data_IF_141050655851
#
_entry.id   IF_141050655851
#
_cell.length_a   1.000
_cell.length_b   1.000
_cell.length_c   1.000
_cell.angle_alpha   90.00
_cell.angle_beta   90.00
_cell.angle_gamma   90.00
#
_symmetry.space_group_name_H-M   'P 1'
#
loop_
_entity.id
_entity.type
_entity.pdbx_description
1 polymer ?
#
# COMPACT_ATOMS: atom_id res chain seq x y z
N UNK A 1 21.73 30.99 9.04
CA UNK A 1 21.15 29.43 10.17
C UNK A 1 21.19 28.74 8.99
N UNK A 2 22.11 27.27 8.50
CA UNK A 2 21.85 26.55 8.07
C UNK A 2 20.77 25.86 7.98
N UNK A 3 19.79 25.49 6.56
CA UNK A 3 18.43 24.39 6.94
C UNK A 3 19.13 23.12 7.46
N UNK A 4 18.33 22.62 8.35
CA UNK A 4 18.42 21.61 9.01
C UNK A 4 18.13 20.41 8.08
N UNK A 5 19.30 19.30 7.60
CA UNK A 5 19.20 18.25 6.88
C UNK A 5 18.74 17.08 7.06
N UNK A 6 17.45 16.87 6.46
CA UNK A 6 16.76 15.60 6.68
C UNK A 6 16.93 14.19 5.69
N UNK A 7 17.32 12.91 6.45
CA UNK A 7 16.64 11.75 5.81
C UNK A 7 15.14 11.27 5.97
N UNK A 8 14.76 11.34 5.01
CA UNK A 8 13.18 11.26 4.64
C UNK A 8 13.11 9.65 4.75
N UNK A 9 12.28 8.94 5.32
CA UNK A 9 11.31 7.85 5.37
C UNK A 9 10.13 7.89 4.25
N UNK A 10 10.42 7.07 3.45
CA UNK A 10 8.52 7.35 2.45
C UNK A 10 8.03 5.99 2.93
N UNK A 11 6.76 5.86 3.59
CA UNK A 11 6.10 4.46 3.44
C UNK A 11 5.45 3.81 2.46
N UNK A 12 5.29 2.63 2.64
CA UNK A 12 4.59 1.70 1.54
C UNK A 12 2.49 2.24 1.99
N UNK A 13 1.85 2.29 0.56
CA UNK A 13 0.15 2.47 1.19
C UNK A 13 -0.37 2.27 0.20
N UNK A 14 -0.23 2.24 -1.11
CA UNK A 14 -1.44 2.13 -2.10
C UNK A 14 -1.55 3.98 -2.22
N UNK A 15 -2.77 4.04 -2.90
CA UNK A 15 -3.41 5.72 -2.96
C UNK A 15 -3.03 6.99 -1.92
N UNK A 16 -2.66 6.26 -0.40
CA UNK A 16 -2.36 7.10 0.51
C UNK A 16 -0.50 7.63 0.42
N UNK A 17 -0.01 6.83 -0.64
CA UNK A 17 0.83 7.16 -0.75
C UNK A 17 0.70 8.63 -1.34
N UNK A 18 -0.06 9.55 -1.66
CA UNK A 18 0.02 10.82 -2.19
C UNK A 18 -0.08 11.53 -1.20
N UNK A 19 0.24 11.21 0.11
CA UNK A 19 0.09 12.37 0.89
C UNK A 19 2.07 12.84 1.36
N UNK A 20 2.70 11.12 0.98
CA UNK A 20 4.26 12.02 0.43
C UNK A 20 4.75 13.47 -0.07
N UNK A 21 3.80 13.44 -1.23
CA UNK A 21 4.17 14.41 -2.17
C UNK A 21 3.59 15.98 -1.53
N UNK A 22 2.81 16.20 -0.89
CA UNK A 22 2.50 17.31 1.00
C UNK A 22 3.57 17.34 1.62
N UNK A 23 4.03 15.86 1.94
CA UNK A 23 5.10 15.96 2.87
C UNK A 23 6.05 16.93 3.08
N UNK A 24 6.17 16.16 1.63
CA UNK A 24 8.25 16.72 0.99
C UNK A 24 7.49 18.28 0.35
N UNK A 25 6.82 18.80 0.14
CA UNK A 25 6.21 20.14 -0.26
C UNK A 25 6.69 20.85 0.80
N UNK A 26 5.59 20.18 1.75
CA UNK A 26 5.70 21.21 3.64
C UNK A 26 6.68 21.21 4.08
N UNK A 27 7.90 19.93 3.98
CA UNK A 27 9.33 20.49 4.54
C UNK A 27 10.21 20.84 3.98
N UNK A 28 10.30 21.35 2.41
CA UNK A 28 10.94 22.35 1.68
C UNK A 28 10.53 23.72 2.01
N UNK A 29 9.06 24.00 2.28
CA UNK A 29 8.44 25.52 2.33
C UNK A 29 9.20 25.60 4.32
N UNK A 30 9.11 24.94 5.07
CA UNK A 30 9.81 25.53 6.10
C UNK A 30 10.69 24.93 5.99
N UNK A 31 11.82 24.85 5.17
CA UNK A 31 13.50 25.16 4.84
C UNK A 31 13.70 23.91 5.33
N UNK A 32 13.34 22.51 5.43
CA UNK A 32 14.25 21.80 5.63
C UNK A 32 14.85 20.92 4.36
N UNK A 33 16.31 20.78 3.97
CA UNK A 33 17.28 20.01 2.94
C UNK A 33 17.01 18.69 3.13
N UNK A 34 16.53 18.01 2.25
CA UNK A 34 16.43 16.55 2.40
C UNK A 34 17.23 15.64 1.07
N UNK A 35 18.67 15.65 1.91
CA UNK A 35 19.52 14.94 1.41
C UNK A 35 19.72 13.31 0.79
N UNK A 36 18.58 12.63 1.49
CA UNK A 36 18.32 10.57 1.83
C UNK A 36 17.02 10.90 1.86
N UNK A 37 17.12 9.78 0.52
CA UNK A 37 15.23 9.20 0.80
C UNK A 37 15.42 7.71 0.54
N UNK A 38 14.82 7.46 1.59
CA UNK A 38 14.32 5.78 1.70
C UNK A 38 13.03 5.59 1.46
N UNK A 39 12.59 4.90 0.29
CA UNK A 39 10.76 4.36 0.23
C UNK A 39 10.58 2.95 0.19
N UNK A 40 9.56 2.65 0.06
CA UNK A 40 8.98 1.33 -0.26
C UNK A 40 7.13 1.21 -1.32
N UNK A 41 7.37 0.87 -2.22
CA UNK A 41 5.95 0.74 -2.62
C UNK A 41 6.08 2.30 -3.20
N UNK A 42 4.72 2.84 -3.42
CA UNK A 42 4.13 4.53 -3.29
C UNK A 42 5.53 5.31 -2.86
N UNK A 43 5.57 5.00 -1.07
CA UNK A 43 7.14 6.26 -1.23
C UNK A 43 8.32 6.03 -1.80
N UNK A 44 8.64 4.71 -2.09
CA UNK A 44 9.73 4.38 -3.04
C UNK A 44 9.49 5.11 -4.51
N UNK A 45 8.31 5.10 -4.85
CA UNK A 45 7.99 5.99 -6.29
C UNK A 45 8.03 7.59 -6.10
N UNK A 46 7.31 8.00 -5.21
CA UNK A 46 7.38 9.80 -4.79
C UNK A 46 8.46 10.18 -4.31
N UNK A 47 9.20 9.38 -3.68
CA UNK A 47 10.88 9.64 -3.32
C UNK A 47 11.68 9.78 -4.57
N UNK A 48 11.45 8.63 -5.41
CA UNK A 48 12.44 8.55 -7.04
C UNK A 48 11.96 10.15 -7.66
N UNK A 49 10.68 9.82 -7.51
CA UNK A 49 10.10 10.63 -8.48
C UNK A 49 11.19 12.30 -8.24
N UNK A 50 10.82 13.16 -6.36
CA UNK A 50 11.26 14.04 -6.53
C UNK A 50 12.83 14.01 -6.60
N UNK A 51 13.62 12.69 -6.32
CA UNK A 51 15.09 12.73 -6.60
C UNK A 51 15.19 12.84 -7.87
N UNK A 52 14.68 12.70 -8.76
CA UNK A 52 14.63 13.05 -9.65
C UNK A 52 14.27 14.15 -10.51
N UNK A 53 14.13 15.10 -9.91
CA UNK A 53 13.39 16.04 -10.04
C UNK A 53 12.03 16.43 -10.71
N UNK A 54 10.84 15.30 -10.86
CA UNK A 54 10.51 15.05 -11.65
C UNK A 54 8.69 15.57 -10.64
N UNK A 55 8.98 15.82 -9.19
CA UNK A 55 8.00 15.89 -8.18
C UNK A 55 6.63 16.24 -9.29
N UNK A 56 6.69 18.00 -9.37
CA UNK A 56 5.35 18.69 -10.20
C UNK A 56 5.36 17.97 -11.16
N UNK A 57 5.76 17.49 -11.96
CA UNK A 57 4.90 16.80 -13.31
C UNK A 57 4.21 15.69 -13.05
N UNK A 58 4.50 15.03 -11.99
CA UNK A 58 4.36 13.57 -11.60
C UNK A 58 2.82 14.37 -10.67
N UNK A 59 3.31 14.95 -9.73
CA UNK A 59 1.93 15.60 -8.98
C UNK A 59 0.72 16.05 -10.16
N UNK A 60 0.92 17.22 -10.87
CA UNK A 60 0.00 17.51 -11.92
C UNK A 60 -0.36 16.40 -12.62
N UNK A 61 0.15 15.40 -13.06
CA UNK A 61 -0.32 14.06 -13.68
C UNK A 61 -1.58 13.56 -12.93
N UNK A 62 -0.92 13.26 -11.20
CA UNK A 62 -2.07 12.69 -10.63
C UNK A 62 -2.97 13.34 -10.11
N UNK A 63 -2.72 14.74 -10.25
CA UNK A 63 -4.26 15.18 -10.23
C UNK A 63 -5.56 15.48 -11.20
N UNK A 64 -4.43 15.50 -12.22
CA UNK A 64 -5.14 14.67 -13.16
C UNK A 64 -6.30 13.69 -13.41
N UNK A 65 -5.64 12.76 -12.71
CA UNK A 65 -6.21 11.47 -12.93
C UNK A 65 -7.87 11.26 -12.25
N UNK A 66 -9.02 10.92 -13.14
CA UNK A 66 -9.79 10.52 -13.11
C UNK A 66 -10.50 9.16 -12.72
N UNK A 67 -11.70 8.72 -12.38
CA UNK A 67 -11.61 6.97 -11.65
C UNK A 67 -12.10 6.58 -12.99
N UNK A 68 -12.58 6.97 -14.40
CA UNK A 68 -11.85 6.52 -15.67
C UNK A 68 -10.82 6.03 -15.76
N UNK A 69 -9.71 6.82 -15.83
CA UNK A 69 -8.50 7.03 -16.30
C UNK A 69 -7.48 6.16 -15.38
N UNK A 70 -8.12 5.93 -13.98
CA UNK A 70 -7.66 4.55 -13.28
C UNK A 70 -8.00 3.32 -13.96
N UNK A 71 -9.21 3.21 -13.91
CA UNK A 71 -9.65 2.18 -14.97
C UNK A 71 -8.84 1.52 -15.89
N UNK A 72 -8.48 2.51 -17.23
CA UNK A 72 -8.21 2.79 -18.41
C UNK A 72 -6.61 2.44 -18.22
N UNK A 73 -5.92 2.70 -17.10
CA UNK A 73 -4.38 2.58 -16.36
C UNK A 73 -4.42 0.67 -16.40
N UNK A 74 -5.41 0.21 -16.01
CA UNK A 74 -5.58 -1.17 -15.52
C UNK A 74 -5.02 -2.07 -16.16
N UNK A 75 -4.14 -2.03 -17.40
CA UNK A 75 -4.06 -3.79 -17.78
C UNK A 75 -4.62 -4.93 -17.28
N UNK A 76 -5.77 -5.38 -17.54
CA UNK A 76 -6.70 -6.44 -16.81
C UNK A 76 -5.57 -7.80 -17.66
N UNK A 77 -5.12 -8.78 -16.92
CA UNK A 77 -4.54 -10.09 -17.19
C UNK A 77 -4.74 -11.35 -16.29
N UNK A 78 -5.30 -12.53 -16.74
CA UNK A 78 -5.67 -13.42 -16.00
C UNK A 78 -4.37 -14.25 -15.75
N UNK A 79 -3.43 -14.16 -16.58
CA UNK A 79 -2.21 -15.00 -16.81
C UNK A 79 -0.87 -14.55 -15.82
N UNK A 80 0.04 -15.50 -15.15
CA UNK A 80 0.86 -14.78 -14.64
C UNK A 80 1.14 -13.77 -13.25
N UNK A 81 0.22 -14.66 -12.29
CA UNK A 81 0.22 -14.22 -11.19
C UNK A 81 -0.34 -12.78 -10.68
N UNK A 82 -0.68 -11.89 -11.44
CA UNK A 82 -1.27 -10.88 -10.65
C UNK A 82 -2.86 -10.42 -11.92
N UNK A 83 -3.53 -9.72 -11.55
CA UNK A 83 -4.35 -9.42 -12.66
C UNK A 83 -4.44 -8.02 -13.25
N UNK A 84 -3.40 -7.15 -12.90
CA UNK A 84 -3.03 -6.23 -13.77
C UNK A 84 -1.46 -6.42 -14.31
N UNK A 85 -1.41 -6.18 -15.58
CA UNK A 85 0.09 -6.40 -15.98
C UNK A 85 0.52 -5.06 -15.41
N UNK A 86 -0.11 -3.79 -15.51
CA UNK A 86 0.44 -2.51 -15.03
C UNK A 86 1.47 -1.96 -16.36
N UNK A 87 0.97 -2.30 -17.39
CA UNK A 87 2.66 -1.68 -19.21
C UNK A 87 2.31 -0.27 -18.47
N UNK A 88 0.57 -0.14 -18.59
CA UNK A 88 0.36 1.21 -19.11
C UNK A 88 0.67 2.31 -18.25
N UNK A 89 0.46 1.89 -17.10
CA UNK A 89 1.08 2.58 -15.62
C UNK A 89 2.63 3.38 -15.97
N UNK A 90 3.66 1.60 -15.78
CA UNK A 90 5.05 1.50 -15.95
C UNK A 90 5.10 2.58 -16.81
N UNK A 91 5.05 2.24 -18.43
CA UNK A 91 4.62 3.09 -19.32
C UNK A 91 5.30 4.85 -19.31
N UNK A 92 3.80 5.02 -18.47
CA UNK A 92 3.69 6.74 -18.20
C UNK A 92 4.98 7.08 -17.07
N UNK A 93 5.51 6.37 -16.19
CA UNK A 93 6.10 6.60 -15.42
C UNK A 93 7.77 6.38 -16.14
N UNK A 94 7.78 5.36 -16.54
CA UNK A 94 9.32 5.68 -17.63
C UNK A 94 9.81 6.97 -18.39
N UNK A 95 8.45 7.50 -19.53
CA UNK A 95 8.40 8.51 -19.98
C UNK A 95 8.73 9.88 -18.81
N UNK A 96 7.95 9.87 -17.69
CA UNK A 96 8.33 10.84 -17.06
C UNK A 96 9.07 11.13 -15.73
N UNK A 97 10.02 9.77 -15.61
CA UNK A 97 11.14 9.57 -14.97
C UNK A 97 11.95 10.36 -16.05
N UNK A 98 12.05 9.06 -17.16
CA UNK A 98 13.09 8.82 -17.81
C UNK A 98 14.22 8.00 -17.75
N UNK A 99 15.49 7.76 -18.41
CA UNK A 99 16.66 7.11 -18.14
C UNK A 99 17.47 7.64 -17.62
N UNK A 100 17.46 7.41 -15.94
CA UNK A 100 18.06 8.23 -14.96
C UNK A 100 18.74 6.42 -13.82
N UNK A 101 20.18 6.55 -13.94
CA UNK A 101 20.10 5.78 -12.39
C UNK A 101 20.37 6.69 -11.22
N UNK A 102 20.33 5.72 -9.82
CA UNK A 102 20.32 6.32 -8.72
C UNK A 102 21.18 6.67 -8.32
N UNK A 103 22.67 6.28 -8.68
CA UNK A 103 23.72 7.11 -8.04
C UNK A 103 24.14 8.02 -9.21
N UNK A 104 22.95 9.00 -10.12
CA UNK A 104 23.17 9.88 -10.69
C UNK A 104 22.38 10.93 -9.97
N UNK A 105 21.45 10.66 -9.51
CA UNK A 105 20.48 11.75 -8.65
C UNK A 105 21.17 12.51 -7.44
N UNK A 106 20.76 14.31 -7.62
CA UNK A 106 21.03 15.15 -6.57
C UNK A 106 21.60 14.27 -5.33
N UNK A 107 20.59 13.63 -4.51
CA UNK A 107 20.27 13.23 -3.31
C UNK A 107 20.75 11.48 -3.23
N UNK A 108 21.12 11.07 -2.09
CA UNK A 108 20.60 9.69 -1.43
C UNK A 108 19.88 8.46 -1.30
N UNK A 109 19.30 8.21 -2.67
CA UNK A 109 17.99 7.40 -2.84
C UNK A 109 18.24 6.08 -2.12
N UNK A 110 17.52 5.24 -1.80
CA UNK A 110 17.20 3.68 -1.51
C UNK A 110 15.87 3.35 -1.92
N UNK A 111 15.48 2.79 -2.86
CA UNK A 111 14.26 2.02 -2.70
C UNK A 111 13.93 0.63 -2.24
N UNK A 112 13.57 -0.06 -1.41
CA UNK A 112 13.22 -1.12 -0.75
C UNK A 112 12.34 -2.04 -1.78
N UNK A 113 12.83 -3.73 -2.04
CA UNK A 113 11.73 -4.36 -2.87
C UNK A 113 11.91 -5.66 -2.30
N UNK A 114 11.20 -7.13 -2.35
CA UNK A 114 10.83 -8.01 -1.75
C UNK A 114 11.77 -9.18 -2.94
N UNK A 115 12.80 -10.03 -2.52
CA UNK A 115 12.93 -11.12 -3.41
C UNK A 115 12.23 -12.02 -2.78
N UNK A 116 11.26 -12.49 -3.76
CA UNK A 116 10.60 -13.46 -2.95
C UNK A 116 10.97 -15.28 -3.06
N UNK A 117 12.16 -15.21 -3.44
CA UNK A 117 12.55 -16.91 -3.42
C UNK A 117 13.45 -16.90 -2.60
N UNK A 118 14.23 -15.21 -2.02
CA UNK A 118 15.34 -15.55 -0.84
C UNK A 118 14.30 -14.76 0.52
N UNK A 119 13.25 -14.66 0.69
CA UNK A 119 12.27 -14.40 1.39
C UNK A 119 13.09 -12.76 2.46
N UNK A 120 13.83 -12.03 1.61
CA UNK A 120 14.34 -11.25 1.77
C UNK A 120 14.04 -9.77 1.40
N UNK A 121 14.72 -8.32 1.98
CA UNK A 121 14.54 -7.30 1.20
C UNK A 121 15.80 -6.66 0.72
N UNK A 122 15.42 -6.50 -1.02
CA UNK A 122 16.71 -5.94 -1.31
C UNK A 122 16.06 -4.52 -1.92
N UNK A 123 17.82 -3.90 -1.31
CA UNK A 123 17.95 -2.46 -1.78
C UNK A 123 18.75 -1.68 -2.72
N UNK A 124 17.32 -1.19 -3.49
CA UNK A 124 18.31 -0.46 -4.74
C UNK A 124 18.63 0.90 -4.38
N UNK A 125 20.29 0.98 -4.29
CA UNK A 125 20.61 2.62 -4.14
C UNK A 125 21.86 2.51 -5.45
N UNK A 126 21.47 1.95 -6.66
CA UNK A 126 22.57 2.13 -7.84
C UNK A 126 21.65 1.04 -9.19
N UNK A 127 22.22 1.88 -9.77
CA UNK A 127 21.18 0.83 -10.74
C UNK A 127 20.42 1.83 -11.17
N UNK A 128 19.54 1.48 -12.55
CA UNK A 128 18.23 1.97 -12.84
C UNK A 128 17.21 2.64 -12.28
N UNK A 129 16.88 3.73 -12.06
CA UNK A 129 15.87 4.10 -11.06
C UNK A 129 14.36 3.63 -11.29
N UNK A 130 14.59 3.41 -12.49
CA UNK A 130 12.46 3.28 -13.12
C UNK A 130 12.74 1.64 -12.72
N UNK A 131 13.84 0.61 -12.70
CA UNK A 131 13.40 -0.54 -12.38
C UNK A 131 13.42 -0.79 -10.86
N UNK A 132 14.13 -0.11 -9.73
CA UNK A 132 13.94 -0.18 -8.95
C UNK A 132 12.46 0.52 -8.21
N UNK A 133 12.17 1.43 -9.17
CA UNK A 133 10.70 1.65 -8.99
C UNK A 133 9.74 0.55 -9.10
N UNK A 134 9.65 0.30 -10.24
CA UNK A 134 9.11 -1.05 -10.66
C UNK A 134 9.10 -2.21 -9.36
N UNK A 135 10.34 -2.21 -9.32
CA UNK A 135 10.15 -3.52 -8.22
C UNK A 135 9.53 -3.33 -6.97
N UNK A 136 9.72 -1.93 -6.11
CA UNK A 136 9.29 -1.40 -5.33
C UNK A 136 7.67 -1.68 -5.33
N UNK A 137 7.05 -1.31 -6.54
CA UNK A 137 5.78 -1.09 -6.26
C UNK A 137 5.08 -2.35 -6.90
N UNK A 138 5.95 -3.45 -7.06
CA UNK A 138 4.84 -5.18 -7.67
C UNK A 138 3.80 -5.61 -6.46
N UNK A 139 3.04 -5.21 -5.68
CA UNK A 139 2.07 -5.48 -5.14
C UNK A 139 1.59 -6.99 -5.43
N UNK A 140 1.68 -7.99 -4.95
CA UNK A 140 0.88 -9.30 -5.64
C UNK A 140 -0.28 -9.27 -5.36
N UNK A 141 -0.73 -9.96 -6.59
CA UNK A 141 -2.10 -9.71 -6.39
C UNK A 141 -2.65 -8.48 -7.61
N UNK A 142 -2.29 -7.30 -7.54
CA UNK A 142 -2.28 -6.17 -8.23
C UNK A 142 -1.51 -6.15 -9.37
N UNK A 143 -0.16 -6.27 -9.07
CA UNK A 143 0.77 -6.16 -10.38
C UNK A 143 1.71 -7.72 -10.29
N UNK A 144 1.75 -8.06 -11.91
CA UNK A 144 3.24 -8.91 -12.21
C UNK A 144 3.91 -8.61 -11.05
N UNK A 145 4.84 -9.82 -10.45
CA UNK A 145 5.97 -9.61 -9.59
C UNK A 145 7.24 -9.58 -11.11
N UNK A 146 8.14 -8.23 -10.61
CA UNK A 146 9.39 -7.73 -11.46
C UNK A 146 10.85 -8.85 -11.61
N UNK A 147 10.92 -9.23 -12.58
CA UNK A 147 12.16 -10.13 -12.75
C UNK A 147 13.10 -9.81 -13.76
N UNK A 148 14.22 -8.78 -12.79
CA UNK A 148 15.36 -8.08 -12.19
C UNK A 148 16.93 -9.29 -12.31
N UNK A 149 17.56 -9.45 -13.24
CA UNK A 149 18.42 -9.80 -12.53
C UNK A 149 19.00 -11.47 -12.21
N UNK A 150 17.19 -11.91 -12.53
CA UNK A 150 17.78 -13.29 -12.19
C UNK A 150 16.74 -14.01 -10.99
N UNK A 151 16.13 -12.35 -10.44
CA UNK A 151 15.30 -12.64 -9.05
C UNK A 151 13.96 -12.10 -9.47
N UNK A 152 13.05 -12.84 -8.50
CA UNK A 152 11.48 -12.55 -9.03
C UNK A 152 11.60 -11.75 -7.64
N UNK A 153 10.95 -10.68 -7.69
CA UNK A 153 10.71 -9.15 -7.10
C UNK A 153 9.19 -9.01 -6.69
N UNK A 154 9.16 -8.69 -5.34
CA UNK A 154 7.75 -8.17 -5.58
C UNK A 154 8.12 -6.95 -4.06
N UNK A 155 6.65 -6.05 -3.88
CA UNK A 155 6.62 -5.04 -3.36
C UNK A 155 7.19 -5.56 -2.27
N UNK A 156 8.09 -3.78 -1.42
CA UNK A 156 9.35 -3.81 -0.51
C UNK A 156 8.20 -3.45 0.85
N UNK A 157 6.60 -3.18 1.14
CA UNK A 157 6.07 -2.89 1.74
C UNK A 157 5.47 -4.48 2.76
N UNK A 158 5.79 -5.24 1.67
CA UNK A 158 5.36 -6.89 2.38
C UNK A 158 6.69 -7.83 3.40
N UNK A 159 7.57 -6.37 3.75
CA UNK A 159 9.00 -7.22 4.61
C UNK A 159 9.33 -5.11 5.38
N UNK A 160 8.97 -4.45 4.47
CA UNK A 160 9.43 -3.47 5.30
C UNK A 160 9.33 -1.91 4.46
N UNK A 161 7.71 -2.07 5.22
CA UNK A 161 6.24 -0.51 5.10
C UNK A 161 7.28 0.60 5.31
N UNK A 162 8.15 1.17 6.37
CA UNK A 162 8.45 2.08 6.58
C UNK A 162 9.93 1.55 6.81
N UNK A 163 11.13 2.43 5.59
CA UNK A 163 12.49 1.72 5.66
C UNK A 163 13.28 2.68 6.17
N UNK A 164 13.58 2.49 7.23
CA UNK A 164 14.13 3.57 7.92
C UNK A 164 15.41 3.04 8.11
N UNK A 165 16.09 1.79 8.22
CA UNK A 165 17.53 1.23 7.91
C UNK A 165 18.40 1.65 7.08
N UNK A 166 17.70 1.55 5.33
CA UNK A 166 18.80 2.09 4.67
C UNK A 166 19.10 4.08 4.78
N UNK A 167 18.60 4.55 5.48
CA UNK A 167 18.82 5.73 5.43
C UNK A 167 19.67 6.29 6.76
N UNK A 168 20.13 5.05 7.18
CA UNK A 168 21.16 5.51 8.54
C UNK A 168 22.51 5.55 8.37
N UNK A 169 22.70 4.99 7.16
CA UNK A 169 24.36 5.54 6.72
C UNK A 169 24.49 6.89 5.93
N UNK A 170 23.55 7.92 5.96
CA UNK A 170 23.63 9.08 5.73
C UNK A 170 23.19 10.07 7.34
N UNK A 171 24.44 11.07 6.64
CA UNK A 171 24.89 12.05 7.56
C UNK A 171 24.08 12.79 7.52
N UNK A 172 22.72 13.34 8.41
CA UNK A 172 21.46 14.26 8.64
C UNK A 172 21.45 14.43 9.30
N UNK A 173 20.89 15.85 10.06
CA UNK A 173 20.55 16.32 11.31
C UNK A 173 19.57 15.53 11.61
N UNK A 174 18.35 15.14 10.96
CA UNK A 174 17.44 14.51 11.27
C UNK A 174 16.53 13.42 10.43
N UNK A 175 16.28 12.30 11.05
CA UNK A 175 15.28 11.18 10.31
C UNK A 175 13.91 11.73 10.74
N UNK A 176 13.10 11.75 9.51
CA UNK A 176 11.33 12.18 9.64
C UNK A 176 11.24 10.86 8.47
N UNK A 177 10.17 9.88 9.34
CA UNK A 177 9.66 9.35 8.49
C UNK A 177 8.08 9.60 8.08
N UNK A 178 7.51 9.36 7.01
CA UNK A 178 5.71 9.39 6.88
C UNK A 178 5.15 8.34 6.68
N UNK A 179 4.38 8.00 7.83
CA UNK A 179 3.53 6.51 8.10
C UNK A 179 2.52 6.58 7.25
N UNK A 180 2.23 6.12 6.20
CA UNK A 180 0.77 6.48 5.63
C UNK A 180 -0.20 5.23 6.01
N UNK A 181 0.27 4.02 7.10
CA UNK A 181 -0.55 3.24 7.71
C UNK A 181 -0.25 3.52 8.92
N UNK A 182 -0.68 4.14 9.88
CA UNK A 182 -0.85 4.96 10.77
C UNK A 182 -2.36 4.73 11.39
N UNK A 183 -2.37 4.32 12.67
CA UNK A 183 -4.06 4.07 13.11
C UNK A 183 -5.06 4.71 12.53
N UNK A 184 -6.26 4.11 12.57
CA UNK A 184 -7.26 4.69 11.72
C UNK A 184 -7.86 5.94 13.13
N UNK A 185 -8.10 7.24 12.55
CA UNK A 185 -8.69 8.36 13.64
C UNK A 185 -10.33 8.19 13.13
N UNK A 186 -10.48 8.28 14.52
CA UNK A 186 -11.94 8.77 14.61
C UNK A 186 -12.77 9.84 13.64
N UNK A 187 -13.47 9.42 12.46
CA UNK A 187 -13.78 10.80 11.65
C UNK A 187 -14.80 11.70 13.09
N UNK A 188 -14.82 12.59 13.66
CA UNK A 188 -15.79 13.09 14.33
C UNK A 188 -16.43 13.84 13.22
N UNK A 189 -18.03 13.32 13.97
CA UNK A 189 -18.47 13.49 12.18
C UNK A 189 -20.25 12.62 12.53
N UNK A 190 -20.37 11.44 13.33
CA UNK A 190 -21.46 10.73 13.53
C UNK A 190 -21.99 10.97 15.18
N UNK A 191 -23.12 11.79 15.54
CA UNK A 191 -23.79 11.93 16.63
C UNK A 191 -24.00 10.79 17.07
N UNK A 192 -23.66 9.83 17.45
CA UNK A 192 -24.17 8.73 18.34
C UNK A 192 -23.43 9.26 19.69
N UNK A 193 -24.12 9.27 21.04
CA UNK A 193 -24.03 9.30 22.05
C UNK A 193 -23.32 8.01 22.67
N UNK A 194 -22.16 7.63 22.66
CA UNK A 194 -21.38 6.64 23.59
C UNK A 194 -20.36 6.91 24.68
N UNK A 195 -20.86 6.63 25.91
CA UNK A 195 -20.42 7.26 26.80
C UNK A 195 -19.01 6.74 27.10
N UNK A 196 -17.79 8.23 27.17
CA UNK A 196 -16.53 8.60 26.88
C UNK A 196 -15.84 8.03 28.49
N UNK A 197 -15.79 6.46 28.71
CA UNK A 197 -14.95 6.00 29.95
C UNK A 197 -13.25 6.34 29.54
N UNK A 198 -12.88 7.63 29.71
CA UNK A 198 -11.15 8.40 29.74
C UNK A 198 -10.74 7.76 30.92
N UNK A 199 -10.06 6.24 30.63
CA UNK A 199 -8.86 6.20 31.51
C UNK A 199 -7.46 6.33 30.74
N UNK A 200 -6.47 7.04 31.65
CA UNK A 200 -5.40 7.06 30.76
C UNK A 200 -4.63 5.65 30.86
N UNK A 201 -3.90 4.71 29.72
CA UNK A 201 -3.64 4.00 29.09
C UNK A 201 -2.17 3.61 29.73
N UNK A 202 -1.51 3.21 31.12
CA UNK A 202 -0.33 3.36 31.67
C UNK A 202 0.23 1.91 30.45
N UNK A 203 1.56 2.55 29.82
CA UNK A 203 2.15 1.68 29.31
C UNK A 203 2.93 0.51 30.09
N UNK A 204 1.68 -0.54 30.62
CA UNK A 204 2.92 -1.59 31.18
C UNK A 204 2.58 -3.17 30.51
N UNK A 205 3.64 -3.42 29.96
CA UNK A 205 3.57 -4.77 29.03
C UNK A 205 3.32 -5.56 29.88
N UNK A 206 2.17 -6.16 29.37
CA UNK A 206 0.97 -7.03 30.06
C UNK A 206 0.76 -8.13 28.90
N UNK A 207 1.75 -9.31 28.77
CA UNK A 207 1.78 -10.54 28.32
C UNK A 207 0.18 -11.31 28.52
N UNK A 208 -0.87 -11.29 27.77
CA UNK A 208 -1.88 -11.68 28.42
C UNK A 208 -1.65 -12.73 27.47
N UNK A 209 -1.26 -13.90 27.53
CA UNK A 209 -1.43 -15.44 26.43
C UNK A 209 -2.48 -15.28 26.95
N UNK A 210 -4.22 -15.25 25.69
CA UNK A 210 -5.04 -16.64 25.75
C UNK A 210 -4.86 -18.01 25.92
N UNK A 211 -4.85 -18.31 26.81
CA UNK A 211 -4.53 -19.82 26.40
C UNK A 211 -6.08 -20.56 25.83
N UNK A 212 -6.11 -21.28 24.38
CA UNK A 212 -7.61 -21.77 23.56
C UNK A 212 -7.72 -22.95 24.75
N UNK A 213 -8.82 -23.35 25.15
CA UNK A 213 -8.70 -24.57 25.16
C UNK A 213 -8.91 -25.78 24.54
N UNK A 214 -8.13 -27.02 24.48
CA UNK A 214 -7.62 -27.54 23.42
C UNK A 214 -8.92 -28.45 22.60
N UNK A 215 -9.11 -28.43 21.18
CA UNK A 215 -9.98 -28.64 20.08
C UNK A 215 -10.28 -30.22 20.93
N UNK A 216 -11.60 -30.49 20.58
CA UNK A 216 -12.31 -32.20 20.85
C UNK A 216 -11.68 -32.33 19.41
N UNK A 217 -11.51 -33.72 19.76
CA UNK A 217 -11.34 -34.42 18.34
C UNK A 217 -12.23 -34.34 16.80
N UNK A 218 -11.97 -34.27 15.89
CA UNK A 218 -13.16 -34.97 14.75
C UNK A 218 -13.69 -36.08 14.88
N UNK A 219 -15.37 -36.03 14.93
CA UNK A 219 -16.24 -36.84 14.43
C UNK A 219 -15.64 -37.94 13.65
N UNK A 220 -15.63 -39.35 13.68
CA UNK A 220 -15.18 -40.47 12.79
C UNK A 220 -16.56 -40.05 11.41
N UNK A 221 -15.82 -40.03 10.83
CA UNK A 221 -16.54 -40.39 9.11
C UNK A 221 -16.30 -41.86 8.61
N UNK A 222 -18.00 -41.85 8.90
CA UNK A 222 -18.27 -43.30 8.71
C UNK A 222 -18.77 -43.58 6.84
N UNK A 223 -18.36 -44.81 6.65
CA UNK A 223 -17.79 -44.79 4.96
C UNK A 223 -19.28 -45.34 4.84
N UNK A 224 -20.33 -45.28 4.21
CA UNK A 224 -20.75 -45.76 3.36
C UNK A 224 -20.62 -45.98 1.73
N UNK A 225 -21.02 -47.67 1.23
CA UNK A 225 -20.50 -47.53 -0.09
C UNK A 225 -22.05 -47.45 -0.71
N UNK A 226 -21.75 -47.31 -2.01
CA UNK A 226 -22.98 -47.30 -2.79
C UNK A 226 -23.86 -48.61 -3.59
N UNK A 227 -24.69 -49.30 -3.77
CA UNK A 227 -25.60 -50.03 -4.29
C UNK A 227 -26.53 -49.20 -5.06
N UNK A 228 -26.74 -49.76 -6.14
CA UNK A 228 -28.11 -50.82 -7.14
C UNK A 228 -28.06 -49.37 -8.42
N UNK A 229 -27.88 -50.02 -9.70
CA UNK A 229 -28.82 -49.63 -10.76
C UNK A 229 -29.83 -49.55 -10.69
N UNK A 230 -30.58 -48.98 -11.03
CA UNK A 230 -31.85 -49.64 -12.30
C UNK A 230 -32.05 -48.70 -12.56
N UNK A 231 -32.08 -49.00 -14.20
CA UNK A 231 -32.73 -48.00 -15.69
C UNK A 231 -34.12 -47.83 -15.56
N UNK A 232 -34.72 -47.01 -16.45
CA UNK A 232 -35.76 -47.04 -17.44
C UNK A 232 -36.53 -46.07 -17.29
N UNK A 233 -36.56 -45.39 -18.55
CA UNK A 233 -38.01 -44.74 -19.43
C UNK A 233 -37.65 -43.51 -20.01
N UNK A 234 -37.36 -43.37 -21.21
CA UNK A 234 -37.97 -42.05 -22.27
C UNK A 234 -38.50 -41.10 -22.18
N UNK A 235 -38.50 -39.78 -21.96
CA UNK A 235 -39.75 -38.90 -22.55
C UNK A 235 -38.58 -37.32 -22.89
N UNK A 236 -39.37 -37.20 -24.37
CA UNK A 236 -38.13 -36.43 -25.60
C UNK A 236 -38.77 -35.07 -24.72
N UNK A 237 -38.03 -34.00 -24.80
CA UNK A 237 -38.71 -32.80 -24.52
C UNK A 237 -37.10 -31.54 -25.07
N UNK A 238 -36.93 -30.99 -25.45
CA UNK A 238 -35.67 -29.91 -26.75
C UNK A 238 -35.74 -28.99 -26.23
N UNK A 239 -35.55 -28.54 -24.87
CA UNK A 239 -35.24 -27.22 -24.83
C UNK A 239 -33.60 -26.95 -24.60
N UNK A 240 -32.74 -26.71 -25.31
CA UNK A 240 -31.29 -26.89 -25.33
C UNK A 240 -31.26 -25.02 -24.41
N UNK A 241 -31.42 -24.86 -23.22
CA UNK A 241 -30.63 -24.04 -22.57
C UNK A 241 -29.05 -23.52 -22.57
N UNK A 242 -28.43 -23.29 -23.50
CA UNK A 242 -26.96 -22.91 -23.81
C UNK A 242 -26.55 -22.28 -22.30
N UNK A 243 -25.71 -22.91 -21.61
CA UNK A 243 -25.43 -21.70 -20.85
C UNK A 243 -24.72 -20.91 -20.97
N UNK A 244 -24.57 -19.49 -19.95
CA UNK A 244 -24.40 -18.49 -20.38
C UNK A 244 -23.02 -18.53 -20.79
N UNK A 245 -22.47 -17.93 -21.72
CA UNK A 245 -21.42 -17.00 -21.99
C UNK A 245 -20.33 -16.63 -21.59
N UNK A 246 -19.16 -16.88 -20.72
CA UNK A 246 -18.67 -16.48 -20.03
C UNK A 246 -18.51 -14.90 -19.95
N UNK A 247 -18.49 -14.39 -21.44
CA UNK A 247 -18.84 -12.86 -21.46
C UNK A 247 -20.14 -12.11 -20.49
N UNK A 248 -21.24 -12.68 -20.46
CA UNK A 248 -22.48 -13.04 -19.86
C UNK A 248 -22.39 -12.53 -18.61
N UNK A 249 -21.75 -14.01 -17.88
CA UNK A 249 -21.21 -14.07 -16.27
C UNK A 249 -20.54 -12.64 -15.78
N UNK A 250 -19.48 -12.01 -16.77
CA UNK A 250 -18.53 -11.18 -16.40
C UNK A 250 -19.98 -9.79 -16.29
N UNK A 251 -20.62 -9.59 -17.46
CA UNK A 251 -21.43 -8.44 -17.44
C UNK A 251 -22.23 -8.39 -16.39
N UNK A 252 -23.20 -9.74 -16.64
CA UNK A 252 -24.03 -9.73 -14.78
C UNK A 252 -23.53 -9.47 -13.42
N UNK A 253 -21.97 -9.77 -13.42
CA UNK A 253 -21.20 -9.42 -12.25
C UNK A 253 -20.80 -8.11 -11.99
N UNK A 254 -20.66 -7.59 -13.50
CA UNK A 254 -20.72 -6.27 -13.23
C UNK A 254 -21.47 -4.95 -13.07
N UNK A 255 -22.25 -5.68 -13.72
CA UNK A 255 -24.06 -4.91 -13.37
C UNK A 255 -24.20 -5.02 -12.21
N UNK A 256 -24.50 -6.06 -11.45
CA UNK A 256 -24.53 -6.70 -10.20
C UNK A 256 -23.26 -5.56 -9.23
N UNK A 257 -22.24 -5.21 -9.74
CA UNK A 257 -21.63 -4.26 -8.94
C UNK A 257 -21.92 -2.41 -8.77
N UNK A 258 -22.74 -2.41 -10.42
CA UNK A 258 -23.08 -1.10 -10.47
C UNK A 258 -24.56 -1.09 -9.64
N UNK A 259 -25.58 -1.52 -9.87
CA UNK A 259 -26.99 -1.82 -9.01
C UNK A 259 -26.81 -1.55 -7.70
N UNK A 260 -25.64 -2.53 -6.76
CA UNK A 260 -26.28 -2.40 -5.64
C UNK A 260 -25.88 -1.10 -4.54
N UNK A 261 -25.69 0.32 -5.15
CA UNK A 261 -25.88 1.34 -4.74
C UNK A 261 -26.91 2.35 -4.68
N UNK A 262 -27.64 1.68 -4.41
CA UNK A 262 -28.84 2.29 -4.28
C UNK A 262 -29.60 2.06 -2.49
N UNK A 263 -29.35 2.42 -1.58
CA UNK A 263 -29.83 2.60 -0.11
C UNK A 263 -30.11 0.92 0.05
N UNK A 264 -29.41 0.08 1.04
CA UNK A 264 -29.82 -0.78 1.91
C UNK A 264 -28.76 -0.37 3.31
N UNK A 265 -29.55 -0.35 4.11
CA UNK A 265 -28.73 -0.77 5.49
C UNK A 265 -27.36 -1.60 5.55
N UNK A 266 -26.47 -1.80 6.14
CA UNK A 266 -25.23 -2.40 5.84
C UNK A 266 -25.58 -3.50 6.61
N UNK A 267 -26.11 -4.77 5.90
CA UNK A 267 -25.59 -6.33 6.20
C UNK A 267 -24.53 -6.01 5.98
N UNK A 268 -23.15 -6.29 6.94
CA UNK A 268 -22.12 -6.98 6.65
C UNK A 268 -21.95 -8.31 5.25
N UNK A 269 -21.91 -7.80 4.84
CA UNK A 269 -21.58 -8.50 3.13
C UNK A 269 -20.37 -9.50 3.68
N UNK A 270 -19.85 -10.38 3.86
CA UNK A 270 -18.57 -10.98 3.86
C UNK A 270 -17.56 -10.49 2.67
N UNK A 271 -16.24 -9.70 3.18
CA UNK A 271 -15.24 -9.05 1.87
C UNK A 271 -14.72 -9.91 1.19
N UNK A 272 -14.87 -9.75 0.06
CA UNK A 272 -14.28 -9.92 -1.40
C UNK A 272 -12.55 -10.95 -0.81
N UNK A 273 -12.61 -11.69 -1.94
CA UNK A 273 -11.27 -12.03 -1.73
C UNK A 273 -10.16 -11.00 -1.77
N UNK A 274 -10.16 -10.42 -2.72
CA UNK A 274 -9.58 -9.21 -2.74
C UNK A 274 -9.29 -8.15 -1.80
N UNK A 275 -10.03 -7.75 -1.21
CA UNK A 275 -10.28 -7.18 -0.16
C UNK A 275 -9.77 -7.39 0.89
N UNK A 276 -10.08 -9.19 1.37
CA UNK A 276 -9.87 -9.98 2.66
C UNK A 276 -8.18 -9.59 2.39
N UNK A 277 -8.06 -10.00 1.12
CA UNK A 277 -6.07 -10.05 1.14
C UNK A 277 -5.17 -8.66 1.66
N UNK A 278 -6.47 -7.11 0.47
CA UNK A 278 -6.03 -6.36 1.11
C UNK A 278 -5.63 -5.67 2.38
N UNK A 279 -7.11 -6.19 3.58
CA UNK A 279 -7.12 -5.77 4.81
C UNK A 279 -6.27 -6.94 5.42
N UNK A 280 -5.99 -7.91 5.26
CA UNK A 280 -4.60 -9.06 5.62
C UNK A 280 -3.65 -8.23 5.77
N UNK A 281 -2.80 -7.94 4.72
CA UNK A 281 -1.86 -7.38 4.05
C UNK A 281 -1.44 -5.75 4.92
N UNK A 282 -2.46 -5.21 5.45
CA UNK A 282 -2.63 -4.36 6.32
C UNK A 282 -2.36 -4.21 7.29
N UNK A 283 -2.91 -5.82 7.88
CA UNK A 283 -2.19 -5.79 9.37
C UNK A 283 -0.90 -6.14 9.33
N UNK A 284 -0.62 -6.71 8.54
CA UNK A 284 0.52 -7.83 8.27
C UNK A 284 1.84 -5.92 8.81
N UNK A 285 1.80 -5.42 7.68
CA UNK A 285 2.11 -4.09 7.37
C UNK A 285 2.20 -3.06 8.87
N UNK A 286 1.17 -3.00 9.25
CA UNK A 286 0.82 -2.13 10.68
C UNK A 286 1.85 -3.16 11.91
N UNK A 287 1.62 -4.33 11.89
CA UNK A 287 2.42 -4.77 12.75
C UNK A 287 3.89 -4.48 12.62
N UNK A 288 4.35 -4.76 11.65
CA UNK A 288 5.83 -4.79 10.84
C UNK A 288 6.25 -3.19 11.31
N UNK A 289 5.91 -2.34 10.76
CA UNK A 289 5.82 -0.96 11.14
C UNK A 289 6.08 -0.84 12.54
N UNK A 290 5.40 -0.83 13.29
CA UNK A 290 5.31 -0.99 14.80
C UNK A 290 6.62 -1.32 15.36
N UNK A 291 7.12 -2.83 14.97
CA UNK A 291 8.02 -3.09 15.17
C UNK A 291 9.35 -2.27 14.78
N UNK A 292 9.52 -2.14 13.55
CA UNK A 292 10.68 -1.30 12.77
C UNK A 292 10.52 -0.36 13.42
N UNK A 293 9.53 1.14 13.77
CA UNK A 293 9.82 2.09 14.89
C UNK A 293 9.95 2.34 16.03
N UNK A 294 9.77 0.72 16.68
CA UNK A 294 10.50 0.44 18.22
C UNK A 294 11.58 0.23 17.85
N UNK A 295 12.54 -0.56 17.28
CA UNK A 295 13.40 -0.95 16.92
C UNK A 295 14.35 0.20 16.52
N UNK A 296 14.51 1.22 15.18
CA UNK A 296 15.18 2.45 14.96
C UNK A 296 14.05 3.17 15.28
N UNK A 297 14.10 4.00 16.13
CA UNK A 297 12.52 5.48 15.86
C UNK A 297 13.35 6.80 15.36
N UNK A 298 12.86 6.77 14.33
CA UNK A 298 13.16 8.41 13.72
C UNK A 298 12.99 9.34 14.64
N UNK A 299 13.36 10.53 14.63
CA UNK A 299 13.30 11.59 15.81
C UNK A 299 12.03 12.23 15.09
N UNK A 300 11.61 12.22 13.87
CA UNK A 300 9.60 12.64 13.87
C UNK A 300 9.41 11.24 13.27
N UNK A 301 7.94 10.63 13.41
CA UNK A 301 6.86 10.27 12.09
C UNK A 301 5.74 11.52 12.35
N UNK A 302 5.91 11.56 10.81
CA UNK A 302 4.36 11.96 10.69
C UNK A 302 3.04 11.12 10.19
N UNK A 303 2.19 10.61 11.10
CA UNK A 303 1.08 9.75 10.55
C UNK A 303 -0.13 10.22 9.44
N UNK A 304 -0.34 9.63 8.54
CA UNK A 304 -1.30 9.74 7.75
C UNK A 304 -2.39 8.75 7.97
N UNK A 305 -3.70 8.76 8.66
CA UNK A 305 -4.01 7.87 9.39
C UNK A 305 -4.87 6.45 7.71
N UNK A 306 -4.61 5.06 8.36
CA UNK A 306 -5.28 4.46 7.12
C UNK A 306 -6.44 4.70 6.50
N UNK A 307 -7.63 4.71 7.24
CA UNK A 307 -8.91 5.72 6.83
C UNK A 307 -8.77 6.19 6.27
N UNK A 308 -7.47 7.15 5.52
CA UNK A 308 -7.42 8.42 4.75
C UNK A 308 -8.46 7.71 3.35
N UNK A 309 -8.34 6.80 2.89
CA UNK A 309 -8.80 6.60 2.07
C UNK A 309 -8.36 5.04 1.63
N UNK A 310 -8.91 4.16 0.78
CA UNK A 310 -8.80 2.60 0.32
C UNK A 310 -7.47 2.96 -0.27
N UNK A 311 -6.51 1.94 -0.41
CA UNK A 311 -5.34 1.73 -0.97
C UNK A 311 -5.59 1.81 -2.65
N UNK A 312 -6.44 1.99 -3.17
CA UNK A 312 -7.24 1.52 -4.52
C UNK A 312 -7.66 2.69 -4.97
N UNK A 313 -7.68 3.81 -4.52
CA UNK A 313 -8.30 5.14 -4.89
C UNK A 313 -7.76 6.51 -5.19
N UNK A 314 -6.82 5.74 -6.35
CA UNK A 314 -6.03 7.06 -6.92
C UNK A 314 -6.35 8.08 -7.42
N UNK A 315 -7.84 8.28 -7.80
CA UNK A 315 -8.28 9.43 -8.07
C UNK A 315 -8.20 10.51 -7.21
N UNK A 316 -8.06 10.33 -5.77
CA UNK A 316 -7.96 11.62 -4.69
C UNK A 316 -7.01 11.70 -4.13
N UNK A 317 -6.30 12.10 -5.65
CA UNK A 317 -4.87 12.88 -5.23
C UNK A 317 -4.68 14.35 -4.71
N UNK A 318 -5.81 14.73 -5.07
CA UNK A 318 -5.67 16.40 -4.47
C UNK A 318 -6.02 16.32 -2.64
N UNK A 319 -7.08 15.86 -2.64
CA UNK A 319 -7.33 15.43 -1.12
C UNK A 319 -5.99 14.99 -0.36
N UNK A 320 -5.47 13.96 -0.72
CA UNK A 320 -4.51 12.89 0.02
C UNK A 320 -3.21 14.01 0.14
N UNK A 321 -2.55 14.58 -1.16
CA UNK A 321 -1.64 15.21 -1.24
C UNK A 321 -2.17 16.98 -0.08
N UNK A 322 -3.22 17.57 0.14
CA UNK A 322 -3.14 18.20 0.87
C UNK A 322 -3.34 17.74 2.50
N UNK A 323 -3.75 16.51 2.50
CA UNK A 323 -3.67 15.87 3.88
C UNK A 323 -2.13 15.61 3.97
N UNK A 324 -1.22 15.04 3.51
CA UNK A 324 0.15 15.27 4.05
C UNK A 324 0.85 16.30 4.05
N UNK A 325 0.29 17.68 3.53
CA UNK A 325 0.59 18.67 4.17
C UNK A 325 0.42 19.61 5.00
N UNK A 326 -1.32 19.26 5.35
CA UNK A 326 -1.54 19.52 6.73
C UNK A 326 -0.52 18.87 8.14
N UNK A 327 -0.84 17.42 7.99
CA UNK A 327 -0.05 16.74 8.70
C UNK A 327 0.79 17.08 9.13
N UNK A 328 1.90 16.71 7.92
CA UNK A 328 3.30 17.53 7.96
C UNK A 328 3.37 18.91 8.84
N UNK A 329 2.94 19.98 8.49
CA UNK A 329 2.51 21.24 8.95
C UNK A 329 2.67 21.17 10.67
N UNK A 330 1.28 20.15 11.21
CA UNK A 330 1.26 19.86 12.44
C UNK A 330 2.21 18.91 13.17
N UNK A 331 2.94 18.32 12.48
CA UNK A 331 3.78 17.65 13.25
C UNK A 331 5.20 18.42 13.43
N UNK A 332 5.59 19.29 12.44
CA UNK A 332 6.59 20.18 12.87
C UNK A 332 6.37 21.45 13.73
N UNK A 333 5.34 21.45 14.10
CA UNK A 333 4.93 22.89 14.98
C UNK A 333 5.67 22.68 16.46
N UNK A 334 5.99 21.43 16.89
CA UNK A 334 6.65 21.52 18.34
C UNK A 334 7.91 20.80 18.09
N UNK A 335 7.90 19.87 17.04
CA UNK A 335 9.59 19.42 16.00
C UNK A 335 10.54 20.69 16.17
N UNK A 336 11.82 19.95 16.99
CA UNK A 336 12.64 20.34 17.03
C UNK A 336 14.04 20.00 16.41
N UNK A 337 14.57 19.69 15.47
CA UNK A 337 15.86 18.75 15.17
C UNK A 337 16.73 18.75 16.25
N UNK A 338 17.38 17.39 16.62
CA UNK A 338 18.31 17.04 17.15
C UNK A 338 19.71 17.82 16.68
N UNK A 339 20.31 18.23 17.34
CA UNK A 339 21.90 19.15 17.50
C UNK A 339 22.49 18.16 17.77
N UNK A 340 22.94 17.09 16.35
CA UNK A 340 23.89 16.14 15.95
C UNK A 340 25.11 16.85 15.39
N UNK A 341 25.76 17.63 16.64
CA UNK A 341 27.59 18.05 16.04
C UNK A 341 28.30 16.85 16.15
#
# INVERSE_FOLDING_TARGET
>A
MTSPTVSLVLGSGGARGYAHIGAIEELLAQGYDIRCIAGSSMGALIGGVYAAGKLDAYRDWARALQRFDVLRLLDWTFSGGGLIKGDRIIGKLKDLIGEVNIEDLPISYTAVAVDLMLQREVWFSRGSLFEAIRASIAIPTVFRPHHYQGRTLVDGGLLNPVPITPTLRDLTDCTIAVDVNAPAESIEGDGGDAGADKSPVDATFGSTTAILPPAGAPPAVESAAPEGADSTALATGTDVIQPPTYRQRIAEFLDGLLEKREKKVPVESDPGILELFARSLDVVQETITRFKLAAQPPDLVIPIPRNACAFYEFHRAEELIELGRMRTREALRHFRPPNRL
#
